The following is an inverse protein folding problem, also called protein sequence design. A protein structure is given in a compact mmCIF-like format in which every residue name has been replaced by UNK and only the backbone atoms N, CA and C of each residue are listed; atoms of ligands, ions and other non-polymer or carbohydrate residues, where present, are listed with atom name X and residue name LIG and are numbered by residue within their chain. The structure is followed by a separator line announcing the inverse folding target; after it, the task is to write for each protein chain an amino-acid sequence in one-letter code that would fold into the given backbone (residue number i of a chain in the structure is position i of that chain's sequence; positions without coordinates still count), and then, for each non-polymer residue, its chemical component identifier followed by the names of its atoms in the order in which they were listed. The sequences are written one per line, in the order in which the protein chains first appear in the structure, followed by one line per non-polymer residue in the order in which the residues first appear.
data_IF_861306144552
#
_entry.id   IF_861306144552
#
_cell.length_a   1.000
_cell.length_b   1.000
_cell.length_c   1.000
_cell.angle_alpha   90.00
_cell.angle_beta   90.00
_cell.angle_gamma   90.00
#
_symmetry.space_group_name_H-M   'P 1'
#
loop_
_entity.id
_entity.type
_entity.pdbx_description
1 polymer ?
#
# COMPACT_ATOMS: atom_id res chain seq x y z
N UNK A 1 5.63 6.99 73.14
CA UNK A 1 6.50 6.41 72.64
C UNK A 1 6.58 5.17 73.89
N UNK A 2 7.13 4.39 73.60
CA UNK A 2 7.31 3.69 74.92
C UNK A 2 9.41 3.31 75.05
N UNK A 3 9.50 3.35 76.19
CA UNK A 3 10.88 3.73 76.41
C UNK A 3 11.23 2.66 77.12
N UNK A 4 12.33 1.37 76.71
CA UNK A 4 12.56 0.60 77.60
C UNK A 4 14.50 0.67 78.36
N UNK A 5 14.87 -0.05 78.77
CA UNK A 5 16.40 -0.20 79.19
C UNK A 5 16.91 -1.31 78.58
N UNK A 6 18.02 -1.09 77.70
CA UNK A 6 19.20 -2.38 77.53
C UNK A 6 19.57 -2.81 79.04
N UNK A 7 19.70 -4.25 79.48
CA UNK A 7 19.85 -5.14 80.58
C UNK A 7 19.40 -4.28 81.48
N UNK A 8 18.42 -3.97 82.07
CA UNK A 8 17.41 -3.13 82.98
C UNK A 8 18.51 -1.93 83.46
N UNK A 9 19.55 -1.59 82.40
CA UNK A 9 20.61 -0.18 82.85
C UNK A 9 20.01 1.06 82.23
N UNK A 10 19.48 1.33 83.50
CA UNK A 10 18.91 3.14 83.30
C UNK A 10 19.31 3.98 82.10
N UNK A 11 20.88 3.89 81.96
CA UNK A 11 22.34 5.11 81.20
C UNK A 11 21.94 3.92 80.20
N UNK A 12 21.04 3.31 79.62
CA UNK A 12 20.91 2.56 77.98
C UNK A 12 19.48 3.06 78.06
N UNK A 13 18.94 3.69 77.69
CA UNK A 13 17.44 3.65 77.18
C UNK A 13 17.73 3.58 76.20
N UNK A 14 16.24 2.83 75.45
CA UNK A 14 15.85 2.79 74.04
C UNK A 14 14.66 3.20 73.74
N UNK A 15 14.07 3.54 72.40
CA UNK A 15 12.74 3.00 72.11
C UNK A 15 12.41 1.57 71.88
N UNK A 16 11.53 1.42 72.61
CA UNK A 16 10.97 0.26 72.22
C UNK A 16 9.46 -0.05 71.72
N UNK A 17 8.79 1.26 71.65
CA UNK A 17 7.61 1.66 70.59
C UNK A 17 7.07 2.48 70.62
N UNK A 18 6.40 2.77 70.15
CA UNK A 18 4.99 3.87 69.76
C UNK A 18 3.38 3.23 70.68
N UNK A 19 2.96 4.39 70.93
CA UNK A 19 1.67 3.96 71.70
C UNK A 19 0.52 5.16 70.75
N UNK A 20 -0.29 5.24 70.39
CA UNK A 20 -1.42 6.12 69.90
C UNK A 20 -1.68 6.80 71.61
N UNK A 21 -2.06 8.23 71.44
CA UNK A 21 -2.62 9.01 72.65
C UNK A 21 -3.64 10.09 71.71
N UNK A 22 -4.15 10.90 73.11
CA UNK A 22 -5.21 11.66 72.39
C UNK A 22 -5.00 12.96 71.85
N UNK A 23 -3.42 13.49 71.73
CA UNK A 23 -2.97 14.08 70.72
C UNK A 23 -2.44 13.71 69.39
N UNK A 24 -1.97 11.90 69.14
CA UNK A 24 -1.64 11.36 68.40
C UNK A 24 -2.39 10.37 68.27
N UNK A 25 -3.68 10.17 67.31
CA UNK A 25 -4.60 9.27 67.28
C UNK A 25 -3.79 8.36 66.31
N UNK A 26 -4.53 6.98 66.26
CA UNK A 26 -4.55 5.88 65.14
C UNK A 26 -5.22 6.30 63.72
N UNK A 27 -4.11 6.05 63.00
CA UNK A 27 -4.86 6.22 61.62
C UNK A 27 -6.10 4.89 61.58
N UNK A 28 -6.05 3.83 62.08
CA UNK A 28 -7.10 2.68 62.05
C UNK A 28 -8.10 3.54 63.51
N UNK A 29 -8.94 3.34 63.29
CA UNK A 29 -10.45 4.11 63.82
C UNK A 29 -10.87 2.51 65.02
N UNK A 30 -10.20 2.58 66.18
CA UNK A 30 -10.57 1.68 66.90
C UNK A 30 -11.74 1.73 68.02
N UNK A 31 -12.07 0.63 68.55
CA UNK A 31 -12.28 -0.54 68.47
C UNK A 31 -12.98 -1.23 67.16
N UNK A 32 -13.80 -0.52 66.09
CA UNK A 32 -14.31 -0.77 64.98
C UNK A 32 -13.43 -1.36 64.08
N UNK A 33 -12.27 -1.04 63.63
CA UNK A 33 -11.25 -1.29 62.86
C UNK A 33 -9.91 -2.07 63.66
N UNK A 34 -10.19 -3.01 64.31
CA UNK A 34 -9.70 -3.93 65.28
C UNK A 34 -8.78 -5.05 64.46
N UNK A 35 -9.40 -5.26 62.68
CA UNK A 35 -8.45 -6.39 62.37
C UNK A 35 -7.46 -5.33 61.24
N UNK A 36 -7.58 -4.49 61.32
CA UNK A 36 -5.96 -3.76 60.70
C UNK A 36 -4.97 -3.60 61.96
N UNK A 37 -4.32 -3.80 61.16
CA UNK A 37 -2.47 -3.39 61.31
C UNK A 37 -1.91 -2.33 60.25
N UNK A 38 -1.39 -0.96 61.05
CA UNK A 38 -0.79 -0.02 60.34
C UNK A 38 0.27 0.35 60.85
N UNK A 39 0.95 0.68 59.46
CA UNK A 39 2.35 1.67 60.17
C UNK A 39 2.29 2.99 59.65
N UNK A 40 2.39 3.82 60.43
CA UNK A 40 2.37 5.27 59.63
C UNK A 40 3.14 5.91 60.53
N UNK A 41 3.46 7.14 59.46
CA UNK A 41 4.69 8.46 59.96
C UNK A 41 3.53 9.71 58.87
N UNK A 42 3.26 10.47 60.65
CA UNK A 42 2.72 12.21 59.52
C UNK A 42 4.18 12.97 58.94
N UNK A 43 3.73 13.87 58.06
CA UNK A 43 4.21 14.77 57.75
C UNK A 43 4.45 15.71 58.77
N UNK A 44 5.84 16.14 58.38
CA UNK A 44 6.25 17.23 59.64
C UNK A 44 6.33 18.72 58.68
N UNK A 45 5.97 19.86 59.66
CA UNK A 45 6.45 20.50 59.00
C UNK A 45 5.06 22.05 59.01
N UNK A 46 5.05 22.97 58.50
CA UNK A 46 4.08 23.67 58.44
C UNK A 46 2.66 23.55 57.78
N UNK A 47 1.71 23.46 58.63
CA UNK A 47 0.10 22.44 58.49
C UNK A 47 0.31 21.34 57.98
N UNK A 48 1.25 20.55 59.08
CA UNK A 48 1.23 18.90 59.24
C UNK A 48 0.14 18.17 58.47
N UNK A 49 -0.62 18.20 56.92
CA UNK A 49 -1.31 17.70 56.78
C UNK A 49 -0.62 16.71 55.57
N UNK A 50 -1.00 15.27 55.93
CA UNK A 50 -0.85 14.16 55.30
C UNK A 50 -0.21 13.12 55.94
N UNK A 51 0.17 11.88 55.34
CA UNK A 51 1.05 11.00 55.74
C UNK A 51 1.38 9.44 55.36
N UNK A 52 2.09 8.70 55.54
CA UNK A 52 2.71 7.86 54.60
C UNK A 52 2.25 6.51 55.51
N UNK A 53 1.68 5.64 55.06
CA UNK A 53 1.26 4.26 55.52
C UNK A 53 1.05 2.82 54.79
N UNK A 54 1.37 1.95 55.62
CA UNK A 54 1.42 0.53 55.24
C UNK A 54 0.32 0.23 56.06
N UNK A 55 -0.62 -0.54 55.45
CA UNK A 55 -1.74 -1.12 56.24
C UNK A 55 -2.25 -2.49 55.78
N UNK A 56 -2.14 -3.26 56.84
CA UNK A 56 -2.65 -4.64 56.55
C UNK A 56 -3.68 -4.93 57.24
N UNK A 57 -4.90 -5.19 56.17
CA UNK A 57 -6.41 -5.62 57.11
C UNK A 57 -6.80 -7.12 56.34
N UNK A 58 -7.19 -7.31 57.44
CA UNK A 58 -7.84 -9.40 57.61
C UNK A 58 -9.03 -9.41 58.01
N UNK A 59 -10.04 -8.53 57.07
CA UNK A 59 -11.39 -9.33 57.18
C UNK A 59 -11.42 -10.70 55.80
N UNK A 60 -12.25 -11.39 56.29
CA UNK A 60 -12.24 -12.47 55.17
C UNK A 60 -12.91 -11.90 53.99
N UNK A 61 -12.19 -12.38 52.80
CA UNK A 61 -13.11 -12.02 51.39
C UNK A 61 -12.41 -10.69 51.21
N UNK A 62 -12.09 -9.87 51.97
CA UNK A 62 -11.74 -8.63 51.45
C UNK A 62 -10.04 -7.59 52.43
N UNK A 63 -9.37 -8.91 52.45
CA UNK A 63 -7.94 -8.90 52.76
C UNK A 63 -7.05 -7.68 51.74
N UNK A 64 -6.38 -7.29 52.66
CA UNK A 64 -5.55 -6.04 51.74
C UNK A 64 -4.31 -5.89 52.24
N UNK A 65 -3.33 -5.58 51.99
CA UNK A 65 -2.20 -4.67 52.01
C UNK A 65 -2.19 -3.40 50.86
N UNK A 66 -2.31 -1.98 52.04
CA UNK A 66 -2.66 -1.24 51.46
C UNK A 66 -1.52 0.06 52.00
N UNK A 67 -0.76 0.21 50.55
CA UNK A 67 0.67 1.16 50.72
C UNK A 67 0.68 2.46 49.88
N UNK A 68 0.93 3.63 51.04
CA UNK A 68 0.38 4.75 50.63
C UNK A 68 1.81 5.61 50.87
N UNK A 69 2.15 6.38 49.57
CA UNK A 69 3.60 7.45 49.65
C UNK A 69 2.78 8.59 49.45
N UNK A 70 3.06 9.64 50.58
CA UNK A 70 2.22 10.97 50.54
C UNK A 70 2.67 12.23 49.30
N UNK A 71 4.16 11.60 48.56
CA UNK A 71 4.35 12.28 47.76
C UNK A 71 5.67 11.62 46.90
N UNK A 72 6.60 10.84 47.33
CA UNK A 72 7.53 9.79 46.43
C UNK A 72 7.45 8.77 47.19
N UNK A 73 7.56 7.88 45.88
CA UNK A 73 7.60 6.36 46.27
C UNK A 73 8.72 5.82 45.12
N UNK A 74 10.22 5.28 45.68
CA UNK A 74 11.62 5.04 45.65
C UNK A 74 11.28 3.61 45.92
N UNK A 75 11.51 2.48 44.82
CA UNK A 75 12.01 1.00 45.42
C UNK A 75 12.99 0.87 44.40
N UNK A 76 14.04 0.23 45.12
CA UNK A 76 15.49 -0.21 44.65
C UNK A 76 15.37 -1.41 44.82
N UNK A 77 15.40 -2.40 43.45
CA UNK A 77 15.75 -3.92 43.91
C UNK A 77 17.03 -4.54 42.83
N UNK A 78 18.02 -4.66 44.08
CA UNK A 78 19.46 -5.24 44.12
C UNK A 78 19.73 -6.24 42.66
N UNK A 79 18.79 -7.14 42.72
CA UNK A 79 18.87 -8.37 41.72
C UNK A 79 17.64 -8.95 41.04
N UNK A 80 17.36 -9.59 41.30
CA UNK A 80 15.75 -9.99 40.89
C UNK A 80 13.80 -8.82 41.13
N UNK A 81 12.94 -8.83 40.67
CA UNK A 81 11.87 -8.21 41.53
C UNK A 81 11.13 -9.24 40.17
N UNK A 82 10.12 -9.69 41.00
CA UNK A 82 8.98 -10.97 40.67
C UNK A 82 7.40 -10.46 40.98
N UNK A 83 6.40 -10.05 40.50
CA UNK A 83 5.43 -10.01 40.05
C UNK A 83 4.10 -11.38 39.80
N UNK A 84 3.64 -11.73 40.52
CA UNK A 84 2.54 -12.58 39.75
C UNK A 84 1.06 -11.98 40.19
N UNK A 85 0.15 -11.20 39.56
CA UNK A 85 -1.05 -10.94 40.32
C UNK A 85 -2.42 -12.24 39.31
N UNK A 86 -2.73 -12.91 40.07
CA UNK A 86 -3.86 -13.79 39.52
C UNK A 86 -5.42 -13.45 38.96
N UNK A 87 -5.67 -11.89 39.39
CA UNK A 87 -6.95 -11.66 38.53
C UNK A 87 -6.36 -10.23 38.13
N UNK A 88 -6.75 -9.35 38.31
CA UNK A 88 -6.27 -7.80 37.66
C UNK A 88 -5.43 -7.01 38.05
N UNK A 89 -4.82 -6.13 37.13
CA UNK A 89 -3.87 -5.32 37.29
C UNK A 89 -4.35 -3.83 36.42
N UNK A 90 -4.54 -3.11 37.50
CA UNK A 90 -4.93 -1.99 37.07
C UNK A 90 -3.24 -0.36 37.18
N UNK A 91 -3.15 0.24 36.18
CA UNK A 91 -1.68 0.94 36.51
C UNK A 91 -2.80 2.79 36.39
N UNK A 92 -2.73 3.79 36.36
CA UNK A 92 -2.99 4.42 36.10
C UNK A 92 -1.93 5.99 36.23
N UNK A 93 -1.65 6.75 35.67
CA UNK A 93 -0.21 7.49 34.96
C UNK A 93 -0.75 9.03 34.81
N UNK A 94 -0.99 9.81 35.87
CA UNK A 94 -1.31 11.15 35.79
C UNK A 94 -0.18 12.06 35.20
N UNK A 95 0.70 11.87 34.90
CA UNK A 95 1.93 12.15 34.49
C UNK A 95 2.43 11.24 33.30
N UNK A 96 4.34 11.26 33.31
CA UNK A 96 4.79 10.64 32.50
C UNK A 96 5.59 9.39 32.94
N UNK A 97 4.78 8.43 31.87
CA UNK A 97 5.27 7.00 32.16
C UNK A 97 6.65 6.87 31.75
N UNK A 98 7.59 6.26 32.14
CA UNK A 98 9.05 5.93 31.45
C UNK A 98 8.96 4.47 31.64
N UNK A 99 9.50 3.64 30.99
CA UNK A 99 10.26 2.90 30.65
C UNK A 99 11.31 2.60 30.09
N UNK A 100 12.38 1.73 30.91
CA UNK A 100 13.87 1.56 30.00
C UNK A 100 14.46 -0.15 30.62
N UNK A 101 14.61 -0.68 29.41
CA UNK A 101 14.85 -1.62 29.38
C UNK A 101 16.31 -2.03 28.34
N UNK A 102 17.11 -2.48 28.91
CA UNK A 102 18.40 -2.44 28.13
C UNK A 102 19.02 -3.87 27.50
N UNK A 103 18.09 -5.19 27.72
CA UNK A 103 18.05 -6.08 26.97
C UNK A 103 17.23 -6.46 25.77
N UNK A 104 15.81 -7.22 26.77
CA UNK A 104 14.68 -7.75 26.04
C UNK A 104 13.30 -7.30 26.95
N UNK A 105 12.78 -6.79 26.17
CA UNK A 105 11.41 -6.96 26.70
C UNK A 105 10.35 -8.05 26.20
N UNK A 106 9.73 -8.74 26.70
CA UNK A 106 8.86 -9.86 25.99
C UNK A 106 7.49 -9.28 26.33
N UNK A 107 6.44 -9.40 25.99
CA UNK A 107 5.30 -9.26 26.43
C UNK A 107 4.23 -10.45 25.66
N UNK A 108 3.79 -11.32 26.11
CA UNK A 108 2.55 -12.28 25.65
C UNK A 108 0.89 -11.62 26.21
N UNK A 109 0.32 -11.48 24.91
CA UNK A 109 -0.84 -11.26 25.71
C UNK A 109 -2.13 -12.19 24.72
N UNK A 110 -2.97 -13.12 25.53
CA UNK A 110 -3.62 -14.23 24.74
C UNK A 110 -4.60 -14.23 24.34
N UNK A 111 -5.06 -12.76 24.37
CA UNK A 111 -6.38 -12.71 23.97
C UNK A 111 -6.58 -10.96 23.10
N UNK A 112 -6.08 -10.54 24.01
CA UNK A 112 -6.65 -9.14 23.03
C UNK A 112 -5.50 -7.91 23.60
N UNK A 113 -4.78 -6.74 22.81
CA UNK A 113 -4.01 -5.79 23.01
C UNK A 113 -4.66 -4.60 22.76
N UNK A 114 -5.14 -3.41 23.28
CA UNK A 114 -5.71 -2.11 22.82
C UNK A 114 -4.79 -0.99 23.34
N UNK A 115 -4.41 -0.43 21.89
CA UNK A 115 -3.61 1.07 22.43
C UNK A 115 -4.40 2.10 21.64
N UNK A 116 -4.60 2.81 22.63
CA UNK A 116 -4.97 4.19 22.26
C UNK A 116 -4.24 5.50 22.20
N UNK A 117 -3.73 6.35 21.58
CA UNK A 117 -3.12 7.36 22.03
C UNK A 117 -3.59 8.29 20.91
N UNK A 118 -4.15 9.61 21.89
CA UNK A 118 -4.51 10.69 21.43
C UNK A 118 -3.75 11.36 20.76
N UNK A 119 -2.45 11.51 20.83
CA UNK A 119 -1.43 12.50 20.11
C UNK A 119 -0.50 11.68 19.21
N UNK A 120 0.87 11.37 19.41
CA UNK A 120 1.25 10.60 18.62
C UNK A 120 2.17 9.38 18.78
N UNK A 121 2.44 8.35 18.00
CA UNK A 121 2.76 7.16 18.44
C UNK A 121 4.19 6.51 17.48
N UNK A 122 4.86 7.20 18.33
CA UNK A 122 6.31 6.80 17.52
C UNK A 122 6.87 5.35 18.03
N UNK A 123 6.87 4.50 16.49
CA UNK A 123 7.95 3.46 16.92
C UNK A 123 9.13 3.07 15.77
N UNK A 124 10.74 3.71 16.55
CA UNK A 124 11.87 3.36 15.95
C UNK A 124 12.36 2.45 16.02
N UNK A 125 13.12 1.18 15.22
CA UNK A 125 13.55 -0.07 15.40
C UNK A 125 15.08 0.33 14.35
N UNK A 126 15.79 -0.30 15.41
CA UNK A 126 17.35 -0.23 14.58
C UNK A 126 17.91 -0.98 13.70
N UNK A 127 17.39 -2.59 13.97
CA UNK A 127 17.54 -3.38 12.78
C UNK A 127 16.09 -3.85 11.75
N UNK A 128 15.36 -4.50 13.07
CA UNK A 128 14.40 -5.36 12.18
C UNK A 128 12.94 -5.31 12.74
N UNK A 129 11.66 -5.07 12.21
CA UNK A 129 10.22 -5.20 12.47
C UNK A 129 9.72 -6.37 11.90
N UNK A 130 9.22 -6.80 12.56
CA UNK A 130 8.24 -8.19 11.95
C UNK A 130 7.03 -8.38 12.00
N UNK A 131 5.59 -8.30 11.71
CA UNK A 131 4.85 -8.35 11.84
C UNK A 131 3.97 -9.34 10.95
N UNK A 132 3.68 -10.38 11.70
CA UNK A 132 2.83 -11.68 11.22
C UNK A 132 1.23 -11.65 11.84
N UNK A 133 0.42 -11.26 11.22
CA UNK A 133 -1.04 -11.61 11.31
C UNK A 133 -2.21 -12.63 10.35
N UNK A 134 -2.64 -13.10 11.40
CA UNK A 134 -3.23 -14.73 10.89
C UNK A 134 -4.00 -14.56 10.10
N UNK A 135 -5.23 -13.57 10.24
CA UNK A 135 -6.60 -13.19 9.97
C UNK A 135 -6.56 -11.88 9.04
N UNK A 136 -6.45 -10.98 9.60
CA UNK A 136 -6.86 -9.81 9.33
C UNK A 136 -5.74 -8.39 9.20
N UNK A 137 -5.09 -7.62 8.34
CA UNK A 137 -4.64 -6.45 8.78
C UNK A 137 -5.15 -4.98 8.41
N UNK A 138 -5.68 -4.38 9.04
CA UNK A 138 -6.55 -3.02 8.02
C UNK A 138 -5.93 -1.47 9.21
N UNK A 139 -5.32 -1.22 8.34
CA UNK A 139 -4.86 0.21 8.33
C UNK A 139 -5.65 1.34 7.54
N UNK A 140 -6.52 2.12 8.28
CA UNK A 140 -7.12 3.32 7.78
C UNK A 140 -6.09 4.55 8.20
N UNK A 141 -5.74 5.69 7.73
CA UNK A 141 -5.40 6.52 7.67
C UNK A 141 -5.82 7.72 7.44
N UNK A 142 -6.87 8.80 7.92
CA UNK A 142 -7.24 10.10 7.57
C UNK A 142 -6.66 10.83 6.64
N UNK A 143 -5.34 11.00 6.23
CA UNK A 143 -4.90 12.42 5.87
C UNK A 143 -3.46 11.70 4.78
N UNK A 144 -2.50 11.12 5.38
CA UNK A 144 -1.52 11.27 4.81
C UNK A 144 -0.67 9.74 5.19
N UNK A 145 -0.71 8.65 4.43
CA UNK A 145 0.20 7.53 4.35
C UNK A 145 1.45 7.36 3.63
N UNK A 146 2.87 7.31 4.42
CA UNK A 146 4.17 7.58 2.84
C UNK A 146 4.89 6.86 3.44
N UNK A 147 5.23 5.40 2.99
CA UNK A 147 5.93 4.51 3.05
C UNK A 147 7.08 4.63 1.89
N UNK A 148 8.56 4.50 2.80
CA UNK A 148 9.65 4.77 1.97
C UNK A 148 10.61 3.74 2.51
N UNK A 149 11.34 2.62 0.93
CA UNK A 149 12.21 1.80 1.07
C UNK A 149 13.22 2.38 0.28
N UNK A 150 14.46 1.98 1.20
CA UNK A 150 15.75 2.71 0.29
C UNK A 150 16.04 1.81 -0.51
N UNK A 151 15.83 0.48 -0.78
CA UNK A 151 16.48 -0.33 -1.62
C UNK A 151 15.32 -1.33 -2.22
N UNK A 152 14.77 -2.07 -1.43
CA UNK A 152 14.14 -3.01 -2.00
C UNK A 152 12.79 -3.10 -1.39
N UNK A 153 11.54 -3.41 -2.17
CA UNK A 153 10.13 -3.50 -2.04
C UNK A 153 9.55 -4.94 -2.29
N UNK A 154 9.01 -5.55 -1.90
CA UNK A 154 8.57 -7.02 -1.95
C UNK A 154 6.73 -7.25 -1.87
N UNK A 155 5.94 -7.21 -2.53
CA UNK A 155 4.70 -7.05 -2.39
C UNK A 155 3.89 -8.53 -2.89
N UNK A 156 3.25 -9.77 -2.46
CA UNK A 156 2.68 -10.71 -2.66
C UNK A 156 1.20 -10.54 -2.35
N UNK A 157 0.48 -10.97 -3.84
CA UNK A 157 -0.64 -11.48 -2.87
C UNK A 157 -1.36 -12.64 -3.77
N UNK A 158 -1.54 -13.33 -2.67
CA UNK A 158 -2.29 -14.67 -3.30
C UNK A 158 -3.55 -15.19 -4.10
N UNK A 159 -4.49 -14.02 -3.86
CA UNK A 159 -5.39 -13.60 -5.08
C UNK A 159 -5.99 -12.51 -5.70
N UNK A 160 -6.72 -11.37 -4.95
CA UNK A 160 -7.00 -10.40 -5.54
C UNK A 160 -6.50 -9.06 -4.94
N UNK A 161 -5.80 -8.20 -5.88
CA UNK A 161 -5.49 -6.37 -5.18
C UNK A 161 -6.47 -5.89 -5.69
N UNK A 162 -7.37 -4.61 -5.22
CA UNK A 162 -7.70 -3.88 -5.73
C UNK A 162 -6.72 -2.50 -5.31
N UNK A 163 -6.76 -1.72 -6.21
CA UNK A 163 -6.38 -0.07 -5.87
C UNK A 163 -7.58 0.94 -6.56
N UNK A 164 -8.23 1.77 -5.79
CA UNK A 164 -8.88 2.66 -6.27
C UNK A 164 -8.03 4.02 -5.84
N UNK A 165 -8.37 5.12 -6.74
CA UNK A 165 -7.42 6.12 -6.39
C UNK A 165 -8.33 7.26 -6.80
N UNK A 166 -9.02 8.07 -6.16
CA UNK A 166 -9.95 8.98 -6.01
C UNK A 166 -9.56 10.61 -6.91
N UNK A 167 -8.19 10.70 -7.31
CA UNK A 167 -7.60 11.55 -7.86
C UNK A 167 -6.69 10.76 -8.99
N UNK A 168 -5.55 11.62 -8.62
CA UNK A 168 -4.22 11.29 -9.80
C UNK A 168 -3.19 10.18 -9.21
N UNK A 169 -2.83 9.44 -9.92
CA UNK A 169 -1.47 8.20 -9.55
C UNK A 169 -0.70 8.84 -10.95
N UNK A 170 0.71 8.93 -9.69
CA UNK A 170 1.29 9.22 -10.81
C UNK A 170 3.18 7.94 -10.34
N UNK A 171 3.49 6.83 -11.23
CA UNK A 171 4.38 6.21 -11.28
C UNK A 171 5.70 6.53 -12.41
N UNK A 172 6.90 6.84 -11.58
CA UNK A 172 7.88 6.80 -12.09
C UNK A 172 8.84 5.60 -11.83
N UNK A 173 9.26 4.94 -13.06
CA UNK A 173 10.23 3.83 -13.14
C UNK A 173 11.96 4.35 -13.54
N UNK A 174 12.76 4.38 -13.57
CA UNK A 174 13.98 4.78 -13.86
C UNK A 174 14.53 3.84 -14.38
N UNK A 175 14.42 2.60 -14.44
CA UNK A 175 14.75 1.40 -15.18
C UNK A 175 14.02 0.44 -15.75
N UNK A 176 13.69 -0.57 -15.73
CA UNK A 176 12.91 -1.57 -16.08
C UNK A 176 11.24 -1.77 -15.56
N UNK A 177 10.55 -1.55 -16.66
CA UNK A 177 8.98 -2.53 -16.01
C UNK A 177 8.64 -3.47 -16.85
N UNK A 178 8.44 -4.92 -16.00
CA UNK A 178 8.41 -5.81 -16.71
C UNK A 178 6.53 -6.32 -16.28
N UNK A 179 5.72 -6.21 -16.92
CA UNK A 179 4.49 -6.73 -16.75
C UNK A 179 3.83 -8.09 -17.46
N UNK A 180 3.57 -9.14 -16.53
CA UNK A 180 3.07 -10.33 -17.31
C UNK A 180 1.80 -10.58 -16.55
N UNK A 181 0.77 -10.71 -17.69
CA UNK A 181 -0.56 -11.09 -17.39
C UNK A 181 -0.78 -12.00 -17.87
N UNK A 182 -1.40 -12.96 -17.47
CA UNK A 182 -1.47 -14.63 -17.92
C UNK A 182 -3.04 -14.52 -18.48
N UNK A 183 -3.79 -13.77 -18.07
CA UNK A 183 -5.27 -13.72 -18.47
C UNK A 183 -5.21 -12.26 -19.47
N UNK A 184 -6.70 -11.90 -19.36
CA UNK A 184 -7.35 -10.76 -19.88
C UNK A 184 -6.52 -9.02 -19.24
N UNK A 185 -6.29 -8.58 -20.17
CA UNK A 185 -5.89 -7.11 -19.68
C UNK A 185 -6.78 -6.23 -20.61
N UNK A 186 -7.41 -5.21 -19.59
CA UNK A 186 -8.81 -4.33 -19.99
C UNK A 186 -8.03 -2.89 -19.89
N UNK A 187 -7.75 -1.93 -20.91
CA UNK A 187 -7.87 -0.53 -20.53
C UNK A 187 -8.68 0.39 -20.98
N UNK A 188 -9.10 1.23 -20.32
CA UNK A 188 -10.05 2.02 -20.40
C UNK A 188 -9.82 3.41 -19.92
N UNK A 189 -9.57 4.60 -20.78
CA UNK A 189 -9.41 5.84 -20.86
C UNK A 189 -10.46 6.58 -21.40
N UNK A 190 -10.91 7.73 -20.77
CA UNK A 190 -11.77 8.42 -21.19
C UNK A 190 -11.33 9.75 -21.80
N UNK A 191 -10.39 10.08 -21.48
CA UNK A 191 -9.40 11.17 -21.60
C UNK A 191 -8.41 10.88 -22.89
N UNK A 192 -7.33 11.46 -22.85
CA UNK A 192 -6.39 11.26 -24.00
C UNK A 192 -5.29 10.40 -23.39
N UNK A 193 -5.01 9.33 -24.32
CA UNK A 193 -3.74 8.29 -24.18
C UNK A 193 -2.76 8.62 -24.91
N UNK A 194 -1.61 9.12 -24.44
CA UNK A 194 -0.37 9.25 -24.85
C UNK A 194 0.55 8.74 -24.70
N UNK A 195 1.26 7.63 -25.97
CA UNK A 195 2.35 6.52 -25.84
C UNK A 195 3.04 7.15 -26.42
N UNK A 196 4.77 7.87 -25.98
CA UNK A 196 5.90 8.50 -26.56
C UNK A 196 7.13 7.07 -25.95
N UNK A 197 7.70 6.52 -27.03
CA UNK A 197 8.53 5.39 -26.94
C UNK A 197 9.57 6.35 -28.37
N UNK A 198 11.03 5.95 -27.44
CA UNK A 198 12.08 6.92 -27.85
C UNK A 198 12.51 5.47 -28.93
N UNK A 199 12.68 4.44 -28.52
CA UNK A 199 13.13 3.64 -29.83
C UNK A 199 11.88 2.90 -30.17
N UNK A 200 11.27 1.32 -29.71
CA UNK A 200 11.13 0.67 -30.74
C UNK A 200 9.81 0.48 -29.87
N UNK A 201 8.36 0.40 -30.86
CA UNK A 201 7.08 -0.14 -30.21
C UNK A 201 6.92 -1.20 -31.22
N UNK A 202 6.95 -2.85 -30.32
CA UNK A 202 6.82 -3.89 -31.04
C UNK A 202 5.22 -4.25 -30.92
N UNK A 203 3.88 -4.32 -31.21
CA UNK A 203 2.68 -4.81 -31.17
C UNK A 203 2.62 -6.59 -32.14
N UNK A 204 2.84 -7.65 -31.20
CA UNK A 204 2.55 -8.74 -31.94
C UNK A 204 1.32 -9.71 -31.32
N UNK A 205 0.29 -10.13 -31.73
CA UNK A 205 -0.73 -10.72 -31.72
C UNK A 205 -0.51 -11.90 -32.68
N UNK A 206 -1.59 -13.44 -31.79
CA UNK A 206 -1.49 -14.85 -32.52
C UNK A 206 -2.54 -14.95 -33.77
N UNK A 207 -3.60 -14.11 -33.28
CA UNK A 207 -5.12 -13.83 -33.55
C UNK A 207 -5.44 -12.67 -34.42
N UNK A 208 -5.95 -11.38 -33.85
CA UNK A 208 -6.41 -10.21 -34.45
C UNK A 208 -5.77 -8.84 -33.56
N UNK A 209 -5.16 -8.12 -34.36
CA UNK A 209 -5.40 -7.16 -34.22
C UNK A 209 -5.93 -5.58 -34.84
N UNK A 210 -7.17 -5.14 -33.80
CA UNK A 210 -8.06 -4.05 -34.39
C UNK A 210 -7.66 -2.74 -33.86
N UNK A 211 -7.48 -1.79 -34.78
CA UNK A 211 -7.77 -0.49 -34.45
C UNK A 211 -8.67 0.43 -35.19
N UNK A 212 -9.26 0.44 -34.50
CA UNK A 212 -10.84 1.15 -35.02
C UNK A 212 -10.57 2.83 -34.36
N UNK A 213 -11.27 4.04 -35.32
CA UNK A 213 -10.84 5.48 -35.54
C UNK A 213 -12.05 5.91 -35.64
N UNK A 214 -13.38 6.36 -34.80
CA UNK A 214 -14.50 7.08 -34.91
C UNK A 214 -14.60 8.50 -35.89
N UNK A 215 -13.17 8.78 -35.91
CA UNK A 215 -13.23 10.04 -36.66
C UNK A 215 -12.16 9.90 -37.61
N UNK A 216 -10.44 9.91 -37.22
CA UNK A 216 -9.47 10.10 -37.89
C UNK A 216 -8.88 8.97 -37.59
N UNK A 217 -7.67 8.42 -38.06
CA UNK A 217 -6.91 7.71 -37.97
C UNK A 217 -5.63 8.35 -38.99
N UNK A 218 -4.67 9.08 -38.44
CA UNK A 218 -3.19 9.58 -38.70
C UNK A 218 -2.15 8.41 -38.57
N UNK A 219 -1.70 7.81 -39.63
CA UNK A 219 -0.20 7.23 -39.46
C UNK A 219 0.84 8.39 -40.24
N UNK A 220 1.70 8.09 -39.41
CA UNK A 220 2.97 9.21 -40.70
C UNK A 220 4.09 8.47 -40.20
N UNK A 221 5.33 8.59 -41.09
CA UNK A 221 6.77 7.99 -40.64
C UNK A 221 7.69 8.80 -41.77
N UNK A 222 9.04 9.44 -40.85
CA UNK A 222 9.58 9.93 -41.38
C UNK A 222 10.91 9.21 -42.54
N UNK A 223 10.28 7.74 -43.11
CA UNK A 223 11.38 6.95 -43.21
C UNK A 223 10.08 5.98 -44.27
N UNK A 224 10.36 4.81 -44.21
CA UNK A 224 9.37 3.68 -44.92
C UNK A 224 8.43 3.20 -43.91
N UNK A 225 7.25 3.04 -44.90
CA UNK A 225 6.28 2.33 -44.11
C UNK A 225 5.75 1.17 -45.15
N UNK A 226 5.78 -0.08 -45.04
CA UNK A 226 5.81 -1.01 -45.13
C UNK A 226 3.98 -2.08 -44.56
N UNK A 227 3.40 -2.38 -45.16
CA UNK A 227 2.50 -3.59 -45.34
C UNK A 227 2.55 -4.57 -46.17
N UNK A 228 2.80 -5.49 -45.12
CA UNK A 228 3.22 -7.19 -45.36
C UNK A 228 2.27 -8.26 -45.45
N UNK A 229 1.42 -9.08 -46.08
CA UNK A 229 0.58 -10.11 -45.59
C UNK A 229 0.42 -11.32 -46.90
N UNK A 230 0.27 -12.61 -46.14
CA UNK A 230 0.51 -13.77 -46.94
C UNK A 230 -0.73 -13.79 -47.97
N UNK A 231 -1.70 -13.31 -47.29
CA UNK A 231 -2.77 -13.70 -48.41
C UNK A 231 -3.72 -12.53 -48.90
N UNK A 232 -4.61 -11.62 -48.01
CA UNK A 232 -5.14 -10.41 -49.10
C UNK A 232 -4.78 -9.01 -47.70
N UNK A 233 -4.98 -8.27 -48.88
CA UNK A 233 -4.57 -6.46 -48.47
C UNK A 233 -5.94 -5.84 -48.96
N UNK A 234 -6.52 -5.22 -48.65
CA UNK A 234 -7.71 -4.84 -48.97
C UNK A 234 -7.68 -3.43 -48.31
N UNK A 235 -8.25 -2.30 -49.36
CA UNK A 235 -8.60 -1.02 -49.06
C UNK A 235 -10.02 -0.83 -49.62
N UNK A 236 -10.87 0.03 -48.44
CA UNK A 236 -12.39 0.15 -48.97
C UNK A 236 -12.23 1.56 -48.53
N UNK A 237 -13.19 2.90 -49.66
CA UNK A 237 -13.04 3.79 -49.08
C UNK A 237 -14.31 4.51 -49.83
N UNK A 238 -14.44 5.52 -49.77
CA UNK A 238 -15.38 6.29 -50.65
C UNK A 238 -14.40 7.04 -51.32
N UNK A 239 -13.60 7.61 -50.96
CA UNK A 239 -12.31 8.35 -52.30
C UNK A 239 -10.98 7.80 -51.97
N UNK A 240 -10.18 7.23 -52.49
CA UNK A 240 -8.77 6.75 -52.08
C UNK A 240 -8.03 7.79 -53.13
N UNK A 241 -6.53 8.71 -52.70
CA UNK A 241 -5.63 9.33 -53.29
C UNK A 241 -4.46 8.57 -53.06
N UNK A 242 -3.75 7.94 -54.12
CA UNK A 242 -2.18 7.74 -53.94
C UNK A 242 -1.38 8.57 -54.74
N UNK A 243 -0.78 9.32 -54.04
CA UNK A 243 0.25 10.23 -54.80
C UNK A 243 2.02 9.91 -54.38
N UNK A 244 2.55 10.12 -55.15
CA UNK A 244 4.11 10.01 -54.85
C UNK A 244 5.18 10.98 -55.73
N UNK A 245 5.83 11.27 -55.29
CA UNK A 245 6.88 12.58 -55.82
C UNK A 245 7.88 11.63 -56.89
N UNK A 246 7.82 11.06 -56.80
CA UNK A 246 9.13 10.02 -57.78
C UNK A 246 8.36 8.57 -58.62
N UNK A 247 8.51 7.68 -57.96
CA UNK A 247 7.77 6.21 -58.53
C UNK A 247 6.81 5.98 -57.96
N UNK A 248 5.68 5.19 -59.06
CA UNK A 248 4.69 4.74 -58.22
C UNK A 248 4.82 3.26 -58.96
N UNK A 249 4.93 1.80 -58.54
CA UNK A 249 4.81 0.96 -58.96
C UNK A 249 4.42 -0.05 -58.50
N UNK A 250 3.20 -0.80 -59.22
CA UNK A 250 2.42 -2.02 -59.32
C UNK A 250 2.85 -3.38 -59.91
N UNK A 251 3.37 -4.00 -58.89
CA UNK A 251 3.40 -5.29 -59.76
C UNK A 251 2.27 -6.74 -59.30
N UNK A 252 1.92 -7.30 -59.76
CA UNK A 252 1.20 -8.19 -59.42
C UNK A 252 1.57 -9.85 -60.59
N UNK A 253 1.59 -11.33 -59.64
CA UNK A 253 2.10 -12.15 -60.48
C UNK A 253 0.83 -12.40 -61.48
N UNK A 254 -0.56 -12.64 -61.45
CA UNK A 254 -1.79 -12.94 -62.19
C UNK A 254 -2.20 -11.61 -62.98
N UNK A 255 -2.46 -10.54 -62.03
CA UNK A 255 -3.42 -9.59 -63.08
C UNK A 255 -3.35 -8.63 -62.10
N UNK A 256 -3.25 -7.17 -63.09
CA UNK A 256 -3.97 -5.63 -62.67
C UNK A 256 -5.31 -5.77 -63.57
N UNK A 257 -6.42 -4.95 -62.51
CA UNK A 257 -7.33 -4.35 -62.54
C UNK A 257 -7.80 -3.30 -62.30
N UNK A 258 -8.46 -2.54 -62.97
CA UNK A 258 -8.57 -1.27 -62.65
C UNK A 258 -9.93 -1.39 -63.53
N UNK A 259 -11.12 -0.69 -62.40
CA UNK A 259 -12.84 -0.76 -62.98
C UNK A 259 -13.83 0.20 -62.49
N UNK A 260 -13.90 0.80 -63.10
CA UNK A 260 -14.99 2.29 -63.01
C UNK A 260 -16.19 1.57 -63.78
N UNK A 261 -17.48 1.37 -62.99
CA UNK A 261 -18.75 0.53 -63.86
C UNK A 261 -18.10 -0.49 -64.90
N UNK A 262 -18.69 0.03 -66.25
CA UNK A 262 -18.26 -1.45 -66.89
C UNK A 262 -17.24 -0.81 -67.62
N UNK A 263 -16.37 -0.11 -66.99
CA UNK A 263 -15.00 0.37 -68.04
C UNK A 263 -13.91 -0.53 -67.01
N UNK A 264 -12.79 -1.09 -67.84
CA UNK A 264 -11.95 -1.63 -67.22
C UNK A 264 -10.59 -1.44 -68.45
N UNK A 265 -9.64 -1.31 -67.62
CA UNK A 265 -8.16 -2.12 -67.97
C UNK A 265 -7.81 -3.13 -67.25
N UNK A 266 -7.63 -4.27 -67.79
CA UNK A 266 -6.89 -5.28 -67.52
C UNK A 266 -5.49 -5.34 -68.04
N UNK A 267 -4.39 -5.88 -67.22
CA UNK A 267 -3.25 -6.35 -67.64
C UNK A 267 -3.31 -7.22 -67.23
N UNK A 268 -2.56 -8.53 -67.23
CA UNK A 268 -3.00 -10.05 -67.28
C UNK A 268 -1.44 -10.89 -68.11
N UNK A 269 -0.53 -11.29 -67.95
CA UNK A 269 0.56 -12.07 -68.49
C UNK A 269 1.10 -10.91 -69.49
N UNK A 270 0.77 -11.25 -70.95
CA UNK A 270 1.23 -10.75 -71.94
C UNK A 270 0.50 -10.04 -72.74
N UNK A 271 -0.62 -9.62 -72.62
CA UNK A 271 -1.75 -8.59 -73.08
C UNK A 271 -2.18 -7.84 -72.29
N UNK A 272 -2.98 -6.83 -72.56
CA UNK A 272 -3.22 -5.74 -72.13
C UNK A 272 -5.05 -5.66 -72.63
N UNK A 273 -5.95 -5.75 -71.81
CA UNK A 273 -7.13 -4.88 -72.27
C UNK A 273 -7.84 -3.88 -71.63
N UNK A 274 -8.36 -2.77 -73.17
CA UNK A 274 -9.09 -1.91 -72.42
C UNK A 274 -10.22 -1.69 -72.96
N UNK A 275 -11.18 -1.97 -72.55
CA UNK A 275 -12.90 -1.95 -72.12
C UNK A 275 -13.65 -0.42 -71.68
N UNK A 276 -14.58 -0.16 -72.77
CA UNK A 276 -15.01 1.24 -72.46
C UNK A 276 -16.21 1.75 -73.72
N UNK A 277 -17.62 2.10 -73.14
CA UNK A 277 -18.87 1.85 -74.26
C UNK A 277 -18.97 0.86 -74.61
N UNK A 278 -18.61 -0.29 -74.64
CA UNK A 278 -19.16 -1.19 -75.83
C UNK A 278 -18.01 -1.42 -76.90
N UNK A 279 -16.49 -0.77 -76.41
CA UNK A 279 -15.55 -1.30 -77.45
C UNK A 279 -14.13 -1.86 -76.65
N UNK A 280 -13.58 -3.14 -77.07
CA UNK A 280 -12.69 -3.89 -76.42
C UNK A 280 -11.56 -3.36 -77.30
N UNK A 281 -10.32 -3.07 -76.84
CA UNK A 281 -8.95 -3.21 -77.31
C UNK A 281 -8.11 -3.51 -76.45
N UNK A 282 -7.70 -4.63 -77.53
CA UNK A 282 -6.55 -5.67 -76.99
C UNK A 282 -5.49 -5.47 -77.46
N UNK A 283 -4.10 -5.42 -76.70
CA UNK A 283 -2.67 -5.50 -77.25
C UNK A 283 -2.01 -6.78 -76.22
N UNK A 284 -1.50 -7.67 -77.32
CA UNK A 284 -1.15 -8.95 -76.89
C UNK A 284 0.13 -9.06 -78.08
N UNK A 285 1.25 -10.45 -77.80
CA UNK A 285 2.16 -10.75 -78.86
C UNK A 285 1.95 -10.72 -80.34
N UNK A 286 0.23 -10.83 -80.48
CA UNK A 286 0.05 -10.61 -82.43
C UNK A 286 -0.76 -9.20 -82.57
N UNK A 287 -0.14 -8.52 -81.61
CA UNK A 287 -0.52 -7.00 -82.21
C UNK A 287 -1.51 -6.35 -81.88
N UNK A 288 -2.38 -5.65 -82.08
CA UNK A 288 -3.22 -4.48 -81.65
C UNK A 288 -4.91 -4.73 -82.33
N UNK A 289 -5.81 -5.25 -81.49
CA UNK A 289 -7.26 -5.65 -82.21
C UNK A 289 -8.14 -4.29 -81.04
N UNK A 290 -8.84 -3.50 -82.18
CA UNK A 290 -10.18 -3.29 -81.81
C UNK A 290 -11.35 -4.35 -81.94
N UNK A 291 -13.03 -4.53 -80.86
CA UNK A 291 -13.86 -4.83 -81.12
C UNK A 291 -14.80 -3.82 -80.63
N UNK A 292 -15.77 -3.73 -81.55
CA UNK A 292 -16.97 -3.36 -81.36
C UNK A 292 -16.73 -1.61 -81.72
N UNK A 293 -15.90 -1.70 -82.40
CA UNK A 293 -15.43 -0.22 -82.93
C UNK A 293 -14.79 0.04 -84.16
N UNK A 294 -14.59 1.60 -84.22
CA UNK A 294 -13.30 2.01 -85.28
C UNK A 294 -12.30 2.88 -84.93
N UNK A 295 -11.28 2.30 -85.81
CA UNK A 295 -10.03 3.06 -85.44
C UNK A 295 -10.01 4.46 -86.17
N UNK A 296 -10.25 5.76 -85.98
CA UNK A 296 -10.15 6.94 -86.16
C UNK A 296 -8.91 7.81 -86.15
N UNK A 297 -8.31 7.99 -87.46
CA UNK A 297 -7.17 8.69 -87.18
C UNK A 297 -7.29 10.07 -87.32
N UNK A 298 -6.88 10.96 -86.65
CA UNK A 298 -7.09 12.49 -87.11
C UNK A 298 -5.83 13.07 -88.09
#
# INVERSE_FOLDING_TARGET
MIISFLDDDIDKPYVSSSLYNGANPSLVNLPFNDHQTSLSSKTIGVNEEGYNELTLSNIKDKEQIYLKAQKDYDELVQHNFTQRILNDKDSIVDGIYNERIKKVHTQTIDLAKNVNVGGEYLTNVGLSKDTIVGLSNTLNVGVDNKVRVAKNSHEFVGENKDIEIGANQNTIIHKDEIRNVKGNKKEVVEGHYDINIKETLKIQTEKETSIRSKNNLLITTNASMGFETDKNNTFVSDNSLSQTKTDYEVKAGNQILHQVGDTQIVTKGDYVIIKAGGVEVVIDSNGLVVKGGEIRTE
#
